data_IF_229831415526
#
_entry.id   IF_229831415526
#
_cell.length_a   1.000
_cell.length_b   1.000
_cell.length_c   1.000
_cell.angle_alpha   90.00
_cell.angle_beta   90.00
_cell.angle_gamma   90.00
#
_symmetry.space_group_name_H-M   'P 1'
#
loop_
_entity.id
_entity.type
_entity.pdbx_description
1 polymer ?
#
# COMPACT_ATOMS: atom_id res chain seq x y z
N UNK A 1 -33.36 -46.98 53.27
CA UNK A 1 -34.52 -46.85 54.55
C UNK A 1 -33.79 -46.18 55.91
N UNK A 2 -34.60 -45.85 56.56
CA UNK A 2 -34.57 -45.18 58.46
C UNK A 2 -33.27 -46.38 59.01
N UNK A 3 -32.82 -46.66 59.98
CA UNK A 3 -31.91 -47.46 60.67
C UNK A 3 -33.06 -48.14 61.43
N UNK A 4 -33.34 -49.65 61.91
CA UNK A 4 -34.20 -49.88 62.91
C UNK A 4 -33.59 -50.38 63.80
N UNK A 5 -33.74 -49.77 64.86
CA UNK A 5 -32.96 -50.59 66.67
C UNK A 5 -33.84 -51.56 66.84
N UNK A 6 -33.37 -52.39 67.69
CA UNK A 6 -33.74 -53.92 68.19
C UNK A 6 -34.28 -52.98 69.69
N UNK A 7 -35.48 -53.05 70.11
CA UNK A 7 -36.14 -52.85 71.12
C UNK A 7 -35.74 -53.95 72.43
N UNK A 8 -35.11 -53.15 73.35
CA UNK A 8 -34.90 -54.66 74.55
C UNK A 8 -35.72 -54.64 75.31
N UNK A 9 -37.04 -53.78 75.11
CA UNK A 9 -37.82 -53.67 76.53
C UNK A 9 -37.57 -52.53 77.18
N UNK A 10 -38.55 -52.28 78.01
CA UNK A 10 -38.93 -51.11 79.29
C UNK A 10 -38.07 -51.89 80.69
N UNK A 11 -37.59 -53.31 80.92
CA UNK A 11 -37.13 -53.47 82.02
C UNK A 11 -36.60 -54.78 81.54
N UNK A 12 -36.09 -55.57 82.19
CA UNK A 12 -35.37 -56.87 81.62
C UNK A 12 -36.81 -58.20 81.91
N UNK A 13 -37.25 -58.57 81.18
CA UNK A 13 -38.08 -59.75 80.83
C UNK A 13 -39.44 -59.48 81.07
N UNK A 14 -39.89 -57.88 81.17
CA UNK A 14 -41.06 -57.37 80.58
C UNK A 14 -42.29 -57.75 79.39
N UNK A 15 -41.34 -58.80 78.32
CA UNK A 15 -42.17 -58.84 76.97
C UNK A 15 -42.61 -58.05 76.38
N UNK A 16 -42.11 -56.26 76.51
CA UNK A 16 -42.20 -55.30 75.62
C UNK A 16 -41.17 -54.71 74.58
N UNK A 17 -40.05 -55.89 75.05
CA UNK A 17 -39.40 -55.73 73.76
C UNK A 17 -39.30 -56.42 72.34
N UNK A 18 -38.52 -56.07 71.48
CA UNK A 18 -38.61 -57.07 70.69
C UNK A 18 -38.18 -58.71 70.49
N UNK A 19 -39.31 -59.28 70.05
CA UNK A 19 -39.53 -60.92 69.47
C UNK A 19 -37.87 -61.20 69.49
N UNK A 20 -37.17 -62.54 69.29
CA UNK A 20 -36.06 -62.93 68.23
C UNK A 20 -35.87 -62.66 66.94
N UNK A 21 -37.63 -63.29 66.62
CA UNK A 21 -37.71 -62.93 65.45
C UNK A 21 -37.79 -61.24 64.70
N UNK A 22 -38.58 -60.90 65.62
CA UNK A 22 -38.48 -59.20 64.92
C UNK A 22 -37.10 -58.46 65.06
N UNK A 23 -36.22 -58.62 65.93
CA UNK A 23 -34.96 -58.71 65.79
C UNK A 23 -33.98 -58.54 64.72
N UNK A 24 -34.07 -59.63 64.86
CA UNK A 24 -33.40 -60.70 62.78
C UNK A 24 -33.94 -59.63 61.90
N UNK A 25 -35.52 -60.15 61.51
CA UNK A 25 -35.68 -59.11 60.27
C UNK A 25 -35.19 -57.92 60.47
N UNK A 26 -34.86 -56.88 61.57
CA UNK A 26 -34.63 -55.59 61.61
C UNK A 26 -33.15 -55.36 61.52
N UNK A 27 -32.27 -56.36 61.92
CA UNK A 27 -30.88 -57.03 61.42
C UNK A 27 -31.04 -57.10 60.02
N UNK A 28 -31.06 -58.03 59.45
CA UNK A 28 -31.10 -58.44 57.83
C UNK A 28 -31.36 -57.11 57.02
N UNK A 29 -32.49 -56.33 57.19
CA UNK A 29 -32.94 -55.25 56.60
C UNK A 29 -32.08 -54.13 56.84
N UNK A 30 -31.30 -54.13 58.07
CA UNK A 30 -29.89 -52.95 57.73
C UNK A 30 -29.08 -53.42 57.44
N UNK A 31 -28.18 -55.01 57.31
CA UNK A 31 -27.71 -55.06 56.34
C UNK A 31 -27.15 -55.03 54.81
N UNK A 32 -29.01 -55.55 54.44
CA UNK A 32 -29.05 -55.80 53.07
C UNK A 32 -29.17 -53.81 52.82
N UNK A 33 -29.66 -53.21 53.44
CA UNK A 33 -29.57 -51.66 53.35
C UNK A 33 -27.93 -51.67 53.27
N UNK A 34 -27.08 -51.80 53.73
CA UNK A 34 -26.04 -51.65 53.14
C UNK A 34 -25.37 -52.58 52.12
N UNK A 35 -25.25 -53.81 52.00
CA UNK A 35 -25.47 -54.23 51.10
C UNK A 35 -25.86 -54.09 49.52
N UNK A 36 -26.73 -53.45 49.69
CA UNK A 36 -27.52 -52.61 48.33
C UNK A 36 -26.97 -51.54 48.11
N UNK A 37 -26.31 -50.62 49.15
CA UNK A 37 -25.73 -49.70 48.89
C UNK A 37 -24.44 -49.18 48.69
N UNK A 38 -23.59 -50.16 49.28
CA UNK A 38 -22.15 -50.30 49.21
C UNK A 38 -21.75 -51.91 48.75
N UNK A 39 -22.65 -52.39 47.40
CA UNK A 39 -22.10 -53.69 47.41
C UNK A 39 -22.95 -54.19 46.13
N UNK A 40 -23.24 -55.31 46.05
CA UNK A 40 -24.16 -55.64 44.57
C UNK A 40 -25.60 -56.63 45.53
N UNK A 41 -25.61 -56.31 46.78
CA UNK A 41 -26.65 -56.90 47.05
C UNK A 41 -26.69 -58.18 48.09
N UNK A 42 -25.19 -59.36 47.87
CA UNK A 42 -24.43 -60.39 48.24
C UNK A 42 -23.29 -59.61 48.91
N UNK A 43 -22.13 -58.92 48.27
CA UNK A 43 -21.11 -58.80 48.57
C UNK A 43 -20.69 -57.05 48.74
N UNK A 44 -19.98 -57.00 49.51
CA UNK A 44 -19.69 -55.72 49.28
C UNK A 44 -18.44 -55.35 48.38
N UNK A 45 -18.47 -54.31 47.99
CA UNK A 45 -17.79 -54.28 46.56
C UNK A 45 -17.05 -52.87 47.40
N UNK A 46 -15.38 -53.19 47.42
CA UNK A 46 -14.88 -51.89 47.64
C UNK A 46 -15.03 -51.13 46.38
N UNK A 47 -15.93 -50.08 47.03
CA UNK A 47 -15.86 -48.44 45.75
C UNK A 47 -14.28 -47.54 45.61
N UNK A 48 -13.38 -48.10 46.86
CA UNK A 48 -12.25 -47.68 46.77
C UNK A 48 -11.07 -47.67 46.39
N UNK A 49 -10.87 -49.38 45.21
CA UNK A 49 -10.00 -49.67 44.72
C UNK A 49 -10.66 -49.71 42.80
N UNK A 50 -11.12 -48.51 42.61
CA UNK A 50 -11.09 -48.18 41.57
C UNK A 50 -12.03 -46.43 41.66
N UNK A 51 -11.11 -45.77 42.12
CA UNK A 51 -11.47 -43.99 42.52
C UNK A 51 -10.40 -43.60 41.39
N UNK A 52 -10.49 -44.11 40.18
CA UNK A 52 -10.44 -43.51 38.57
C UNK A 52 -11.86 -43.31 37.59
N UNK A 53 -12.25 -42.27 38.37
CA UNK A 53 -13.11 -41.79 37.07
C UNK A 53 -14.67 -42.40 37.15
N UNK A 54 -15.41 -41.36 37.32
CA UNK A 54 -17.00 -41.66 37.02
C UNK A 54 -18.37 -42.29 37.54
N UNK A 55 -18.23 -41.80 38.78
CA UNK A 55 -19.71 -42.17 39.48
C UNK A 55 -20.29 -40.58 39.17
N UNK A 56 -20.04 -39.76 39.05
CA UNK A 56 -20.29 -38.20 39.40
C UNK A 56 -20.52 -37.49 37.93
N UNK A 57 -20.77 -38.46 36.75
CA UNK A 57 -20.72 -37.61 35.34
C UNK A 57 -21.61 -38.21 34.73
N UNK A 58 -22.72 -37.86 34.92
CA UNK A 58 -23.82 -37.84 34.37
C UNK A 58 -24.97 -36.29 34.42
N UNK A 59 -24.32 -35.47 35.07
CA UNK A 59 -24.63 -33.68 35.09
C UNK A 59 -23.46 -32.55 35.08
N UNK A 60 -22.60 -32.59 34.50
CA UNK A 60 -22.08 -31.63 33.70
C UNK A 60 -20.44 -31.52 33.37
N UNK A 61 -20.90 -31.39 31.88
CA UNK A 61 -20.50 -30.82 31.12
C UNK A 61 -19.61 -29.75 31.48
N UNK A 62 -17.22 -29.70 32.06
CA UNK A 62 -16.66 -28.99 32.74
C UNK A 62 -17.54 -28.09 34.11
N UNK A 63 -17.16 -28.73 35.30
CA UNK A 63 -17.37 -28.11 36.37
C UNK A 63 -17.58 -26.53 36.51
N UNK A 64 -18.58 -25.74 36.34
CA UNK A 64 -18.78 -24.10 36.54
C UNK A 64 -18.70 -23.44 38.08
N UNK A 65 -19.31 -24.25 38.57
CA UNK A 65 -19.45 -24.20 40.72
C UNK A 65 -18.63 -24.81 41.12
N UNK A 66 -17.75 -25.23 41.22
CA UNK A 66 -16.78 -26.22 42.34
C UNK A 66 -16.09 -25.25 42.77
N UNK A 67 -16.00 -24.63 43.69
CA UNK A 67 -14.50 -23.52 44.19
C UNK A 67 -13.61 -24.32 44.75
N UNK A 68 -13.52 -25.66 44.76
CA UNK A 68 -12.13 -26.43 44.80
C UNK A 68 -11.65 -27.07 44.03
N UNK A 69 -11.80 -27.19 42.52
CA UNK A 69 -11.45 -27.92 41.31
C UNK A 69 -9.82 -27.61 41.43
N UNK A 70 -8.59 -28.36 42.12
CA UNK A 70 -7.79 -28.49 42.26
C UNK A 70 -7.55 -28.37 40.36
N UNK A 71 -6.12 -27.61 40.42
CA UNK A 71 -5.74 -26.89 38.46
C UNK A 71 -5.57 -28.67 37.95
N UNK A 72 -5.07 -29.41 37.15
CA UNK A 72 -4.65 -29.91 36.79
C UNK A 72 -3.53 -29.69 36.60
N UNK A 73 -2.05 -30.32 37.30
CA UNK A 73 -0.79 -29.92 36.68
C UNK A 73 -0.84 -29.70 35.53
N UNK A 74 -0.99 -30.81 34.55
CA UNK A 74 -0.68 -30.62 33.31
C UNK A 74 -2.03 -31.50 32.74
N UNK A 75 -2.07 -31.37 31.45
CA UNK A 75 -2.55 -32.28 30.18
C UNK A 75 -1.56 -33.15 29.35
N UNK A 76 -2.21 -34.22 29.29
CA UNK A 76 -0.82 -35.00 28.32
C UNK A 76 -1.36 -35.09 26.66
N UNK A 77 -2.88 -34.45 26.71
CA UNK A 77 -3.20 -34.54 25.31
C UNK A 77 -3.97 -32.98 25.58
N UNK A 78 -4.68 -33.23 24.16
CA UNK A 78 -5.23 -31.79 23.90
C UNK A 78 -6.00 -31.68 24.23
N UNK A 79 -6.50 -30.11 24.72
CA UNK A 79 -7.74 -29.56 25.64
C UNK A 79 -8.57 -29.44 24.48
N UNK A 80 -9.87 -30.08 24.46
CA UNK A 80 -10.47 -29.02 23.03
C UNK A 80 -11.71 -28.23 24.22
N UNK A 81 -11.85 -27.13 23.74
CA UNK A 81 -12.82 -26.73 24.56
C UNK A 81 -13.77 -26.15 23.61
N UNK A 82 -14.87 -26.42 23.87
CA UNK A 82 -16.14 -26.37 22.98
C UNK A 82 -16.96 -25.25 23.93
N UNK A 83 -16.34 -23.77 24.05
CA UNK A 83 -17.41 -22.90 24.85
C UNK A 83 -17.68 -21.97 23.85
N UNK A 84 -18.87 -21.80 23.44
CA UNK A 84 -19.62 -20.24 23.16
C UNK A 84 -19.12 -18.64 24.66
N UNK A 85 -17.93 -17.91 23.98
CA UNK A 85 -17.40 -17.23 24.76
C UNK A 85 -15.62 -17.07 24.75
N UNK A 86 -15.32 -16.44 25.88
CA UNK A 86 -14.08 -15.61 25.77
C UNK A 86 -12.86 -17.08 26.68
N UNK A 87 -12.03 -17.45 26.00
CA UNK A 87 -10.86 -18.27 26.64
C UNK A 87 -9.86 -17.74 27.27
N UNK A 88 -9.73 -17.58 28.57
CA UNK A 88 -8.42 -16.63 29.07
C UNK A 88 -7.88 -17.34 29.79
N UNK A 89 -6.22 -17.75 29.13
CA UNK A 89 -5.31 -18.00 29.80
C UNK A 89 -4.13 -17.07 30.71
N UNK A 90 -3.89 -17.45 31.83
CA UNK A 90 -2.76 -16.44 32.76
C UNK A 90 -1.15 -16.56 31.97
N UNK A 91 -1.12 -17.88 31.39
CA UNK A 91 0.64 -18.12 30.34
C UNK A 91 -0.10 -19.24 29.54
N UNK A 92 0.07 -18.53 28.08
CA UNK A 92 -0.39 -19.13 26.85
C UNK A 92 0.21 -18.75 25.96
N UNK A 93 1.43 -19.92 25.60
CA UNK A 93 2.38 -19.97 24.73
C UNK A 93 1.40 -20.77 23.50
N UNK A 94 0.57 -19.66 22.62
CA UNK A 94 -0.24 -20.19 21.45
C UNK A 94 0.35 -20.60 19.93
N UNK A 95 1.07 -21.73 19.74
CA UNK A 95 1.55 -21.63 18.98
C UNK A 95 0.84 -21.65 17.22
N UNK A 96 -0.30 -22.31 17.34
CA UNK A 96 -0.93 -21.66 16.34
C UNK A 96 -2.68 -21.64 16.22
N UNK A 97 -3.29 -20.13 16.14
CA UNK A 97 -4.45 -19.67 16.28
C UNK A 97 -5.46 -20.39 15.08
N UNK A 98 -5.91 -21.19 15.13
CA UNK A 98 -6.88 -21.54 14.38
C UNK A 98 -8.36 -21.46 14.42
N UNK A 99 -8.94 -20.59 13.73
CA UNK A 99 -10.38 -20.26 13.78
C UNK A 99 -10.90 -20.73 12.58
N UNK A 100 -11.61 -21.93 12.92
CA UNK A 100 -12.26 -22.98 12.29
C UNK A 100 -14.05 -22.81 12.68
N UNK A 101 -14.65 -21.78 11.74
CA UNK A 101 -16.08 -21.86 12.04
C UNK A 101 -16.92 -21.62 10.70
N UNK A 102 -17.95 -22.81 10.57
CA UNK A 102 -19.08 -22.79 9.98
C UNK A 102 -19.90 -21.59 9.63
N UNK A 103 -19.76 -20.69 8.59
CA UNK A 103 -20.38 -19.44 8.24
C UNK A 103 -19.66 -18.29 8.14
N UNK A 104 -20.11 -17.49 7.32
CA UNK A 104 -19.59 -16.12 7.17
C UNK A 104 -19.34 -15.60 8.25
N UNK A 105 -18.01 -14.51 8.29
CA UNK A 105 -17.92 -14.40 9.28
C UNK A 105 -18.21 -12.42 9.16
N UNK A 106 -19.03 -11.59 9.99
CA UNK A 106 -19.45 -9.88 9.51
C UNK A 106 -17.86 -9.13 10.19
N UNK A 107 -17.45 -9.80 10.49
CA UNK A 107 -16.23 -9.26 11.76
C UNK A 107 -14.50 -10.67 11.84
N UNK A 108 -13.46 -9.66 11.04
CA UNK A 108 -12.38 -10.28 10.74
C UNK A 108 -11.86 -11.69 12.01
N UNK A 109 -11.33 -12.10 11.50
CA UNK A 109 -11.04 -13.15 12.50
C UNK A 109 -9.69 -13.38 13.43
N UNK A 110 -9.26 -11.80 13.44
CA UNK A 110 -8.14 -11.49 14.33
C UNK A 110 -8.26 -10.50 14.65
N UNK A 111 -8.46 -10.08 15.77
CA UNK A 111 -8.58 -8.63 16.25
C UNK A 111 -6.89 -8.88 17.61
N UNK A 112 -6.38 -8.00 17.53
CA UNK A 112 -5.68 -7.83 18.76
C UNK A 112 -5.53 -6.42 19.18
N UNK A 113 -5.73 -5.70 19.87
CA UNK A 113 -6.74 -4.45 20.72
C UNK A 113 -7.60 -4.15 20.71
N UNK A 114 -7.97 -3.24 21.83
CA UNK A 114 -9.80 -3.04 22.53
C UNK A 114 -9.47 -1.94 21.36
N UNK A 115 -10.61 -2.11 20.54
CA UNK A 115 -11.57 -0.88 20.16
C UNK A 115 -11.38 -0.17 19.01
N UNK A 116 -9.93 0.55 19.31
CA UNK A 116 -9.28 1.52 18.49
C UNK A 116 -7.62 1.55 17.78
N UNK A 117 -7.32 0.03 18.55
CA UNK A 117 -6.24 -0.02 17.59
C UNK A 117 -5.66 -1.55 17.46
N UNK A 118 -5.66 -1.83 15.96
CA UNK A 118 -5.83 -3.37 15.49
C UNK A 118 -4.85 -2.99 14.35
N UNK A 119 -4.23 -4.44 14.45
CA UNK A 119 -4.01 -5.68 13.26
C UNK A 119 -5.20 -5.86 13.14
N UNK A 120 -6.22 -6.07 12.11
CA UNK A 120 -6.99 -6.95 11.71
C UNK A 120 -6.40 -7.64 10.45
N UNK A 121 -7.48 -8.76 10.44
CA UNK A 121 -7.88 -9.28 9.03
C UNK A 121 -8.74 -9.55 8.89
N UNK A 122 -9.58 -9.28 7.40
CA UNK A 122 -10.66 -9.31 7.19
C UNK A 122 -10.68 -10.75 6.73
N UNK A 123 -12.36 -11.31 6.59
CA UNK A 123 -12.82 -12.31 5.84
C UNK A 123 -12.23 -12.45 4.27
N UNK A 124 -12.36 -11.54 3.36
CA UNK A 124 -11.49 -11.15 2.69
C UNK A 124 -10.60 -11.05 2.44
N UNK A 125 -9.62 -11.30 3.18
CA UNK A 125 -8.29 -10.98 3.24
C UNK A 125 -7.47 -9.90 3.24
N UNK A 126 -8.19 -8.82 3.58
CA UNK A 126 -7.48 -7.84 3.80
C UNK A 126 -6.61 -7.42 4.94
N UNK A 127 -6.13 -6.91 5.26
CA UNK A 127 -5.53 -6.62 6.59
C UNK A 127 -4.85 -5.16 6.83
N UNK A 128 -5.56 -4.18 8.13
CA UNK A 128 -5.28 -3.42 8.85
C UNK A 128 -4.76 -3.22 9.65
N UNK A 129 -3.46 -1.91 9.53
CA UNK A 129 -2.85 -1.77 10.65
C UNK A 129 -3.52 0.18 11.42
N UNK A 130 -3.67 0.19 12.56
CA UNK A 130 -4.47 1.15 12.56
C UNK A 130 -6.12 1.39 11.72
N UNK A 131 -6.46 0.74 11.21
CA UNK A 131 -8.04 0.87 10.71
C UNK A 131 -8.87 0.11 10.92
N UNK A 132 -10.01 0.01 10.91
CA UNK A 132 -11.01 -0.68 11.53
C UNK A 132 -11.80 -1.47 9.81
N UNK A 133 -11.83 -0.62 9.15
CA UNK A 133 -12.10 -1.06 7.58
C UNK A 133 -11.23 -0.97 6.80
N UNK A 134 -10.10 -1.81 6.59
CA UNK A 134 -9.26 -1.66 5.60
C UNK A 134 -10.05 -1.81 4.23
N UNK A 135 -9.51 -0.96 3.39
CA UNK A 135 -10.52 -0.86 1.97
C UNK A 135 -8.91 -1.20 0.66
N UNK A 136 -8.16 -1.15 0.86
CA UNK A 136 -6.86 -2.46 0.41
C UNK A 136 -6.49 -3.39 0.95
N UNK A 137 -5.83 -4.80 -0.06
CA UNK A 137 -5.27 -5.73 0.74
C UNK A 137 -4.08 -5.29 2.45
N UNK A 138 -3.50 -5.01 2.07
CA UNK A 138 -2.47 -4.03 3.16
C UNK A 138 -2.99 -2.66 3.54
N UNK A 139 -3.43 -2.22 4.43
CA UNK A 139 -3.58 -0.85 4.93
C UNK A 139 -3.35 -0.33 5.99
N UNK A 140 -2.23 0.41 6.51
CA UNK A 140 -1.63 0.96 7.54
C UNK A 140 -2.15 2.39 7.67
N UNK A 141 -3.03 2.69 8.59
CA UNK A 141 -3.21 3.75 8.88
C UNK A 141 -3.07 4.33 10.36
N UNK A 142 -3.19 5.87 10.87
CA UNK A 142 -2.79 6.64 11.90
C UNK A 142 -4.15 7.05 12.12
N UNK A 143 -3.96 7.05 13.39
CA UNK A 143 -5.28 7.61 14.20
C UNK A 143 -4.96 8.88 15.11
N UNK A 144 -3.52 9.30 15.27
CA UNK A 144 -3.31 10.63 15.23
C UNK A 144 -2.69 11.91 13.79
N UNK A 145 -2.88 12.96 14.33
CA UNK A 145 -2.31 13.48 13.18
C UNK A 145 -1.36 13.57 12.41
N UNK A 146 -0.49 12.67 13.17
CA UNK A 146 0.69 12.16 12.10
C UNK A 146 0.54 11.07 11.29
N UNK A 147 0.85 11.16 10.08
CA UNK A 147 1.50 10.83 9.00
C UNK A 147 1.42 9.29 9.14
N UNK A 148 0.42 8.07 8.56
CA UNK A 148 1.19 6.21 8.67
C UNK A 148 2.19 6.57 8.20
N UNK A 149 3.31 5.47 9.08
CA UNK A 149 4.55 5.49 8.60
C UNK A 149 4.70 3.89 8.37
N UNK A 150 5.04 3.61 7.65
CA UNK A 150 5.53 2.23 7.78
C UNK A 150 7.27 2.25 7.92
N UNK A 151 7.75 2.04 9.50
CA UNK A 151 9.10 2.33 9.61
C UNK A 151 9.65 1.30 9.20
N UNK A 152 10.33 0.80 7.95
CA UNK A 152 11.18 -0.53 7.74
C UNK A 152 12.43 -0.06 7.61
N UNK A 153 13.10 -0.81 8.72
CA UNK A 153 14.69 -0.70 9.11
C UNK A 153 15.36 -1.98 8.64
N UNK A 154 15.83 -1.84 7.80
CA UNK A 154 17.02 -2.94 7.42
C UNK A 154 17.86 -3.52 8.34
N UNK A 155 18.13 -5.12 8.67
CA UNK A 155 19.32 -5.61 9.54
C UNK A 155 20.13 -6.26 8.61
N UNK A 156 21.48 -5.48 8.77
CA UNK A 156 22.65 -5.97 7.55
C UNK A 156 22.19 -5.61 6.43
N UNK A 157 22.91 -6.07 5.27
CA UNK A 157 22.98 -4.92 4.09
C UNK A 157 21.32 -5.57 2.85
N UNK A 158 20.27 -5.58 4.41
CA UNK A 158 18.88 -5.81 3.44
C UNK A 158 18.34 -4.49 2.51
N UNK A 159 16.88 -4.79 2.45
CA UNK A 159 15.90 -3.73 1.82
C UNK A 159 15.25 -2.92 2.91
N UNK A 160 15.35 -1.94 2.83
CA UNK A 160 14.61 -1.32 4.45
C UNK A 160 12.35 -2.10 3.56
N UNK A 161 12.10 -1.24 2.25
CA UNK A 161 11.15 -1.78 1.53
C UNK A 161 11.50 -1.87 0.61
N UNK A 162 10.61 -3.01 -0.12
CA UNK A 162 10.65 -3.65 -1.56
C UNK A 162 9.58 -3.71 -2.04
N UNK A 163 9.18 -3.32 -3.06
CA UNK A 163 7.98 -3.63 -3.57
C UNK A 163 7.89 -3.95 -5.52
N UNK A 164 7.47 -5.07 -6.10
CA UNK A 164 7.84 -5.80 -6.41
C UNK A 164 6.97 -6.87 -7.40
N UNK A 165 6.23 -7.34 -8.95
CA UNK A 165 6.02 -8.21 -9.29
C UNK A 165 6.02 -9.52 -8.50
N UNK A 166 5.55 -10.60 -8.70
CA UNK A 166 5.74 -12.05 -8.77
C UNK A 166 6.99 -12.72 -9.29
N UNK A 167 7.65 -11.63 -10.24
CA UNK A 167 8.84 -12.38 -10.68
C UNK A 167 9.90 -11.26 -10.62
N UNK A 168 10.56 -11.44 -9.34
CA UNK A 168 11.50 -10.22 -9.05
C UNK A 168 12.71 -10.40 -9.40
N UNK A 169 12.98 -9.87 -10.64
CA UNK A 169 14.21 -9.23 -11.09
C UNK A 169 14.61 -7.74 -11.11
N UNK A 170 15.49 -7.87 -10.63
CA UNK A 170 16.73 -6.06 -9.96
C UNK A 170 15.62 -5.35 -10.69
N UNK A 171 15.36 -5.22 -12.57
CA UNK A 171 14.89 -4.14 -13.18
C UNK A 171 13.33 -4.02 -12.86
N UNK A 172 12.70 -4.61 -11.80
CA UNK A 172 11.26 -4.36 -11.85
C UNK A 172 11.24 -3.97 -10.46
N UNK A 173 12.03 -3.56 -9.42
CA UNK A 173 12.15 -3.29 -8.28
C UNK A 173 11.86 -1.81 -7.93
N UNK A 174 10.85 -1.58 -7.15
CA UNK A 174 10.83 -0.42 -6.02
C UNK A 174 11.57 -0.74 -5.02
N UNK A 175 13.08 0.19 -4.67
CA UNK A 175 13.69 -0.33 -3.30
C UNK A 175 14.11 1.28 -2.90
N UNK A 176 13.81 1.22 -1.42
CA UNK A 176 14.21 2.19 -0.60
C UNK A 176 15.32 1.69 0.30
N UNK A 177 16.63 1.86 0.18
CA UNK A 177 17.80 1.38 1.12
C UNK A 177 17.77 2.25 2.43
N UNK A 178 18.87 1.38 3.37
CA UNK A 178 19.10 2.39 4.64
C UNK A 178 19.65 3.70 4.70
N UNK A 179 20.51 3.97 3.42
CA UNK A 179 21.07 4.92 3.45
C UNK A 179 20.11 6.23 2.54
N UNK A 180 18.53 5.88 2.39
CA UNK A 180 17.33 6.61 2.07
C UNK A 180 17.89 6.84 0.64
N UNK A 181 18.50 6.32 -0.33
CA UNK A 181 18.50 5.93 -1.99
C UNK A 181 17.09 5.12 -2.03
N UNK A 182 16.29 6.21 -3.28
CA UNK A 182 15.38 5.31 -3.74
C UNK A 182 15.67 4.76 -5.45
N UNK A 183 15.72 3.29 -5.60
CA UNK A 183 15.89 2.95 -6.82
C UNK A 183 14.85 2.17 -7.50
N UNK A 184 14.79 2.23 -8.92
CA UNK A 184 13.50 2.30 -9.69
C UNK A 184 14.36 1.22 -10.57
N UNK A 185 13.86 -0.11 -10.57
CA UNK A 185 14.42 -0.81 -11.86
C UNK A 185 16.21 -1.39 -11.45
N UNK A 186 16.43 -1.08 -9.87
CA UNK A 186 17.98 -1.37 -9.36
C UNK A 186 17.47 -1.49 -7.98
N UNK A 187 18.31 -2.90 -7.74
CA UNK A 187 18.29 -3.10 -6.00
C UNK A 187 19.39 -2.11 -5.83
N UNK A 188 20.66 -1.55 -6.14
CA UNK A 188 21.46 -1.51 -5.49
C UNK A 188 21.69 0.23 -6.52
N UNK A 189 20.71 1.47 -6.12
CA UNK A 189 20.60 2.55 -6.52
C UNK A 189 22.37 3.25 -6.23
N UNK A 190 22.82 4.45 -7.07
CA UNK A 190 24.07 4.26 -6.68
C UNK A 190 23.77 6.19 -6.25
N UNK A 191 22.52 6.89 -6.80
CA UNK A 191 22.55 8.04 -5.66
C UNK A 191 20.86 8.31 -5.31
N UNK A 192 20.37 9.39 -4.60
CA UNK A 192 19.17 9.76 -3.77
C UNK A 192 17.84 9.36 -5.15
N UNK A 193 18.56 9.31 -6.28
CA UNK A 193 17.43 8.85 -6.75
C UNK A 193 17.69 8.19 -8.30
N UNK A 194 17.98 6.69 -8.50
CA UNK A 194 18.60 6.01 -9.51
C UNK A 194 17.15 5.17 -10.21
N UNK A 195 16.99 5.95 -11.34
CA UNK A 195 16.11 4.84 -12.32
C UNK A 195 16.79 4.38 -13.51
N UNK A 196 16.75 2.75 -13.46
CA UNK A 196 17.43 2.00 -15.07
C UNK A 196 16.40 1.76 -15.34
N UNK A 197 15.79 2.75 -16.48
CA UNK A 197 14.62 2.69 -17.52
C UNK A 197 14.60 3.72 -17.76
N UNK A 198 13.60 3.59 -18.59
CA UNK A 198 12.59 4.59 -19.44
C UNK A 198 12.19 5.32 -18.17
N UNK A 199 11.93 7.31 -18.18
CA UNK A 199 11.40 8.28 -17.35
C UNK A 199 10.90 8.74 -18.28
N UNK A 200 9.48 8.55 -18.46
CA UNK A 200 8.14 9.80 -18.84
C UNK A 200 7.67 10.75 -17.81
N UNK A 201 7.98 12.31 -18.46
CA UNK A 201 7.65 13.57 -17.49
C UNK A 201 7.02 13.96 -18.31
N UNK A 202 5.29 13.84 -17.97
CA UNK A 202 4.22 14.92 -18.57
C UNK A 202 4.51 15.77 -17.60
N UNK A 203 4.39 16.75 -19.01
CA UNK A 203 4.35 18.57 -18.68
C UNK A 203 5.66 19.12 -18.13
N UNK A 204 5.72 20.57 -17.62
CA UNK A 204 7.01 21.10 -17.35
C UNK A 204 8.00 20.50 -16.35
N UNK A 205 9.61 20.05 -16.72
CA UNK A 205 10.24 19.65 -15.20
C UNK A 205 10.97 20.64 -15.30
N UNK A 206 11.34 21.36 -14.27
CA UNK A 206 12.44 21.90 -13.37
C UNK A 206 13.52 21.60 -12.89
N UNK A 207 14.68 21.49 -13.34
CA UNK A 207 15.95 20.83 -12.54
C UNK A 207 16.79 21.88 -12.45
N UNK A 208 16.89 21.89 -10.91
CA UNK A 208 18.13 23.08 -10.80
C UNK A 208 19.90 22.53 -10.92
N UNK A 209 20.31 24.13 -10.66
CA UNK A 209 21.86 23.58 -10.88
C UNK A 209 22.24 22.93 -12.20
N UNK A 210 23.37 21.83 -12.20
CA UNK A 210 23.94 21.32 -13.53
C UNK A 210 23.27 20.05 -13.87
N UNK A 211 23.01 20.00 -15.27
CA UNK A 211 21.79 18.72 -15.68
C UNK A 211 23.15 18.27 -16.65
N UNK A 212 23.25 17.05 -16.48
CA UNK A 212 24.35 16.04 -17.37
C UNK A 212 23.42 15.20 -18.05
N UNK A 213 23.30 15.04 -19.82
CA UNK A 213 23.07 14.28 -20.68
C UNK A 213 24.17 13.29 -21.22
N UNK A 214 24.46 12.46 -20.90
CA UNK A 214 25.44 11.72 -21.59
C UNK A 214 25.43 10.93 -22.41
N UNK A 215 23.77 10.97 -23.16
CA UNK A 215 23.64 10.59 -24.86
C UNK A 215 22.78 11.40 -25.19
N UNK A 216 22.12 10.97 -26.68
CA UNK A 216 22.12 12.43 -27.59
C UNK A 216 20.69 12.90 -26.94
N UNK A 217 20.76 14.16 -27.38
CA UNK A 217 19.59 14.39 -27.11
C UNK A 217 18.48 15.29 -28.29
N UNK A 218 17.51 14.38 -28.59
CA UNK A 218 16.32 14.77 -29.53
C UNK A 218 15.34 15.93 -29.35
N UNK A 219 14.96 16.83 -30.26
CA UNK A 219 14.09 17.58 -30.46
C UNK A 219 12.58 17.26 -30.94
N UNK A 220 11.39 17.70 -31.00
CA UNK A 220 10.07 17.54 -31.63
C UNK A 220 10.50 18.85 -32.93
N UNK A 221 10.49 17.87 -34.16
CA UNK A 221 10.35 18.81 -35.50
C UNK A 221 8.80 18.75 -35.64
N UNK A 222 8.61 19.81 -36.29
CA UNK A 222 7.46 20.36 -36.42
C UNK A 222 7.43 20.44 -38.29
N UNK A 223 6.37 19.57 -39.18
CA UNK A 223 6.43 19.24 -40.27
C UNK A 223 7.47 18.64 -40.98
N UNK A 224 7.79 18.28 -41.94
CA UNK A 224 9.00 18.01 -43.11
C UNK A 224 9.26 18.98 -44.43
N UNK A 225 10.13 18.90 -45.19
CA UNK A 225 11.27 19.07 -46.08
C UNK A 225 9.88 19.56 -46.88
N UNK A 226 9.06 18.53 -47.26
CA UNK A 226 7.72 19.16 -48.53
C UNK A 226 6.61 19.34 -48.36
N UNK A 227 6.46 20.03 -46.95
CA UNK A 227 5.38 21.46 -46.32
C UNK A 227 5.34 22.28 -46.70
N UNK A 228 4.10 23.03 -47.14
CA UNK A 228 4.11 24.43 -47.43
C UNK A 228 3.56 25.08 -46.04
N UNK A 229 4.65 25.90 -45.41
CA UNK A 229 4.47 26.40 -44.13
C UNK A 229 3.37 27.70 -44.66
N UNK A 230 2.39 27.73 -43.59
CA UNK A 230 1.04 28.76 -44.08
C UNK A 230 1.96 30.31 -43.61
N UNK A 231 1.81 31.08 -44.33
CA UNK A 231 1.79 32.57 -43.97
C UNK A 231 0.79 33.02 -44.74
N UNK A 232 0.31 33.78 -43.10
CA UNK A 232 -1.03 34.66 -43.54
C UNK A 232 -0.89 35.75 -44.82
N UNK A 233 -2.26 36.15 -45.43
CA UNK A 233 -1.59 37.05 -46.08
C UNK A 233 -1.65 38.70 -45.43
N UNK A 234 -1.55 38.44 -44.16
CA UNK A 234 -0.78 40.18 -44.05
C UNK A 234 0.82 39.49 -43.73
N UNK A 235 1.58 38.51 -44.24
CA UNK A 235 2.65 38.08 -44.00
C UNK A 235 3.17 37.60 -42.50
N UNK A 236 2.21 37.45 -42.02
CA UNK A 236 2.46 36.63 -40.61
C UNK A 236 3.00 35.55 -40.70
N UNK A 237 4.05 35.12 -40.27
CA UNK A 237 3.98 33.46 -40.12
C UNK A 237 4.66 33.26 -38.58
N UNK A 238 3.18 31.74 -37.82
CA UNK A 238 2.86 31.62 -36.54
C UNK A 238 3.60 30.20 -36.33
N UNK A 239 4.54 30.36 -35.45
CA UNK A 239 5.24 29.08 -34.55
C UNK A 239 5.20 29.10 -33.18
N UNK A 240 4.62 27.87 -33.24
CA UNK A 240 3.66 27.40 -31.73
C UNK A 240 4.88 26.25 -31.42
N UNK A 241 5.73 27.32 -29.73
CA UNK A 241 6.72 26.52 -29.49
C UNK A 241 6.29 24.81 -28.52
N UNK A 242 4.81 25.17 -28.66
CA UNK A 242 4.38 24.25 -27.48
C UNK A 242 4.25 22.74 -28.39
N UNK A 243 4.40 22.88 -30.19
CA UNK A 243 4.20 21.67 -30.81
C UNK A 243 6.18 20.84 -31.46
N UNK A 244 7.15 21.73 -31.01
CA UNK A 244 8.05 21.61 -31.40
C UNK A 244 9.32 22.91 -31.07
N UNK A 245 10.48 22.75 -31.14
CA UNK A 245 11.59 24.03 -31.61
C UNK A 245 11.83 24.00 -32.75
N UNK A 246 11.65 22.88 -33.71
CA UNK A 246 12.26 22.84 -34.81
C UNK A 246 11.48 22.80 -36.07
N UNK A 247 11.27 23.74 -36.59
CA UNK A 247 10.22 24.16 -37.61
C UNK A 247 10.75 23.68 -39.21
N UNK A 248 10.31 23.21 -39.95
CA UNK A 248 10.44 22.35 -41.14
C UNK A 248 9.78 22.89 -42.47
N UNK A 249 9.57 23.22 -43.37
CA UNK A 249 8.74 23.16 -44.70
C UNK A 249 9.45 24.74 -45.68
N UNK A 250 8.69 24.62 -46.72
CA UNK A 250 8.69 25.60 -47.58
C UNK A 250 7.78 27.07 -47.55
N UNK A 251 8.41 28.09 -47.70
CA UNK A 251 7.66 29.69 -47.73
C UNK A 251 7.27 29.97 -49.19
N UNK A 252 5.93 30.12 -49.36
CA UNK A 252 5.92 30.46 -50.99
C UNK A 252 5.09 32.06 -50.51
N UNK A 253 5.78 33.14 -49.73
CA UNK A 253 5.46 34.54 -49.90
C UNK A 253 6.16 35.00 -48.81
N UNK A 254 6.87 36.56 -48.92
CA UNK A 254 7.35 37.16 -47.99
C UNK A 254 6.80 37.52 -46.36
N UNK A 255 7.76 36.96 -45.61
CA UNK A 255 7.59 37.00 -44.08
C UNK A 255 7.53 38.15 -43.96
N UNK A 256 6.63 39.19 -43.53
CA UNK A 256 6.77 40.47 -42.68
C UNK A 256 6.98 40.19 -41.40
N UNK A 257 6.20 39.74 -40.55
CA UNK A 257 6.06 39.10 -39.44
C UNK A 257 6.48 37.59 -38.55
N UNK A 258 7.16 37.88 -37.38
CA UNK A 258 7.63 36.98 -36.77
C UNK A 258 6.42 36.62 -35.76
N UNK A 259 5.35 36.10 -35.06
CA UNK A 259 4.77 35.65 -34.55
C UNK A 259 5.62 34.12 -33.58
N UNK A 260 6.12 34.30 -32.31
CA UNK A 260 5.85 32.82 -31.32
C UNK A 260 4.79 33.01 -30.70
N UNK A 261 4.06 32.07 -30.42
CA UNK A 261 3.45 32.00 -29.53
C UNK A 261 3.76 30.45 -28.59
N UNK A 262 3.34 30.57 -26.73
CA UNK A 262 3.35 29.50 -25.98
C UNK A 262 4.89 29.22 -25.79
N UNK A 263 5.17 30.68 -25.62
CA UNK A 263 6.82 31.16 -25.23
C UNK A 263 6.96 31.20 -23.95
N UNK A 264 7.54 30.45 -23.23
CA UNK A 264 7.97 31.00 -21.63
C UNK A 264 7.15 31.92 -21.12
N UNK A 265 6.59 32.29 -20.18
CA UNK A 265 5.93 33.58 -19.48
C UNK A 265 7.04 33.62 -18.42
N UNK A 266 7.64 33.00 -18.44
CA UNK A 266 9.07 33.09 -17.18
C UNK A 266 10.00 33.80 -17.17
N UNK A 267 10.76 35.12 -16.08
CA UNK A 267 11.87 35.69 -16.43
C UNK A 267 12.75 34.86 -16.44
N UNK A 268 13.89 34.90 -16.40
CA UNK A 268 15.51 34.76 -16.36
C UNK A 268 15.33 33.26 -17.26
N UNK A 269 14.49 33.21 -18.86
CA UNK A 269 14.50 31.97 -19.57
C UNK A 269 14.65 32.76 -21.50
N UNK A 270 15.70 31.56 -21.99
CA UNK A 270 15.50 31.79 -23.04
C UNK A 270 15.02 30.48 -23.90
N UNK A 271 14.11 30.86 -25.00
CA UNK A 271 13.26 29.78 -26.00
C UNK A 271 14.35 29.56 -27.20
N UNK A 272 14.45 28.73 -27.97
CA UNK A 272 15.19 28.83 -29.10
C UNK A 272 14.09 27.76 -30.04
N UNK A 273 13.85 28.54 -31.02
CA UNK A 273 13.36 28.22 -32.04
C UNK A 273 14.30 28.27 -33.27
N UNK A 274 14.35 27.06 -34.40
CA UNK A 274 14.79 27.17 -35.71
C UNK A 274 14.14 26.81 -36.89
N UNK A 275 13.92 27.76 -37.53
CA UNK A 275 13.04 26.85 -38.72
C UNK A 275 14.29 26.84 -40.06
N UNK A 276 13.71 26.05 -40.86
CA UNK A 276 14.63 25.33 -42.13
C UNK A 276 13.37 25.43 -42.85
N UNK A 277 13.68 26.38 -43.90
CA UNK A 277 13.12 26.35 -45.25
C UNK A 277 14.14 26.84 -46.57
N UNK A 278 12.99 26.52 -47.76
CA UNK A 278 13.36 26.61 -48.83
C UNK A 278 11.87 27.67 -49.42
N UNK A 279 12.44 29.13 -49.19
CA UNK A 279 11.71 30.24 -49.81
C UNK A 279 11.53 30.01 -51.22
N UNK A 280 12.87 29.49 -51.63
CA UNK A 280 12.43 29.85 -53.53
C UNK A 280 12.58 31.59 -53.50
N UNK A 281 13.15 31.60 -54.80
CA UNK A 281 13.47 33.17 -55.21
C UNK A 281 12.17 34.29 -54.84
N UNK A 282 12.86 35.70 -54.37
CA UNK A 282 11.88 36.42 -54.36
C UNK A 282 11.47 36.99 -53.17
N UNK A 283 11.54 36.27 -51.77
CA UNK A 283 10.36 36.47 -51.03
C UNK A 283 11.64 37.02 -49.99
N UNK A 284 11.00 37.88 -48.67
CA UNK A 284 11.80 38.23 -48.16
C UNK A 284 11.32 38.12 -46.61
N UNK A 285 12.44 38.32 -45.46
CA UNK A 285 11.88 37.99 -44.39
C UNK A 285 12.06 39.72 -43.63
N UNK A 286 10.94 40.13 -42.85
CA UNK A 286 10.45 41.20 -42.13
C UNK A 286 11.24 41.04 -40.34
N UNK A 287 10.91 42.17 -39.96
CA UNK A 287 11.73 42.62 -38.84
C UNK A 287 10.66 42.17 -37.40
N UNK A 288 9.06 42.73 -37.99
CA UNK A 288 8.22 42.44 -37.10
C UNK A 288 8.08 41.27 -36.37
N UNK A 289 7.84 41.70 -35.46
CA UNK A 289 8.25 40.05 -34.45
C UNK A 289 7.17 40.26 -32.88
N UNK A 290 6.29 39.38 -32.41
CA UNK A 290 5.29 39.32 -31.42
C UNK A 290 5.76 37.78 -30.74
N UNK A 291 5.43 37.84 -29.43
CA UNK A 291 5.44 36.63 -28.67
C UNK A 291 5.01 36.99 -27.61
N UNK A 292 4.00 35.66 -27.58
CA UNK A 292 2.59 35.56 -26.95
C UNK A 292 1.58 36.41 -27.58
N UNK A 293 1.78 37.43 -28.43
CA UNK A 293 0.83 38.29 -29.00
C UNK A 293 1.29 39.42 -28.77
N UNK A 294 2.35 39.75 -27.49
CA UNK A 294 2.87 41.46 -27.47
C UNK A 294 4.06 41.47 -28.56
N UNK A 295 3.71 42.65 -28.67
CA UNK A 295 4.67 43.68 -30.06
C UNK A 295 6.09 43.28 -28.82
N UNK A 296 6.83 42.78 -30.19
CA UNK A 296 8.54 43.06 -29.39
C UNK A 296 8.95 44.92 -30.07
N UNK A 297 9.03 45.64 -29.43
CA UNK A 297 9.86 46.50 -29.98
C UNK A 297 11.13 46.67 -30.72
N UNK A 298 11.02 47.14 -31.99
CA UNK A 298 12.35 47.13 -32.97
C UNK A 298 12.78 45.93 -33.67
N UNK A 299 11.45 44.68 -33.37
CA UNK A 299 11.79 43.31 -34.13
C UNK A 299 12.89 42.21 -33.85
N UNK A 300 13.05 41.65 -34.57
CA UNK A 300 13.73 40.89 -34.96
C UNK A 300 15.58 41.60 -34.95
N UNK A 301 16.52 40.92 -33.89
CA UNK A 301 17.80 41.44 -33.97
C UNK A 301 18.45 40.48 -34.57
N UNK A 302 18.73 40.90 -36.12
CA UNK A 302 19.44 40.28 -37.29
C UNK A 302 21.10 40.54 -37.04
N UNK A 303 21.66 39.41 -36.76
CA UNK A 303 22.88 39.24 -37.02
C UNK A 303 23.57 40.20 -38.44
N UNK A 304 24.29 41.27 -38.35
CA UNK A 304 24.58 42.14 -39.68
C UNK A 304 23.45 42.99 -39.68
N UNK A 305 22.89 43.46 -38.36
CA UNK A 305 22.12 44.48 -38.74
C UNK A 305 20.59 44.64 -39.11
N UNK A 306 20.44 43.74 -40.59
CA UNK A 306 19.40 43.88 -41.05
C UNK A 306 18.77 41.97 -41.53
N UNK A 307 17.80 42.16 -41.91
CA UNK A 307 17.05 40.86 -41.88
C UNK A 307 18.12 40.55 -43.50
N UNK A 308 18.24 38.87 -43.45
CA UNK A 308 19.14 38.51 -45.09
C UNK A 308 18.08 38.35 -45.40
N UNK A 309 18.73 38.25 -47.17
CA UNK A 309 17.63 38.22 -48.47
C UNK A 309 17.05 36.44 -48.22
N UNK A 310 15.67 36.11 -48.62
CA UNK A 310 15.61 34.61 -48.35
C UNK A 310 16.13 34.48 -50.11
N UNK A 311 16.31 33.01 -49.84
CA UNK A 311 16.91 32.12 -51.24
C UNK A 311 16.09 30.84 -51.96
N UNK A 312 16.66 30.26 -53.31
CA UNK A 312 15.93 29.34 -53.95
C UNK A 312 16.53 27.63 -53.23
N UNK A 313 17.37 27.77 -51.97
CA UNK A 313 17.86 26.47 -51.48
C UNK A 313 17.74 26.77 -49.81
N UNK A 314 17.68 25.57 -48.64
CA UNK A 314 17.89 25.50 -47.36
C UNK A 314 18.30 27.01 -47.23
N UNK A 315 17.64 27.96 -46.26
CA UNK A 315 17.59 29.01 -45.28
C UNK A 315 17.38 28.47 -43.81
N UNK A 316 18.50 28.41 -43.11
CA UNK A 316 18.67 27.86 -41.52
C UNK A 316 18.55 29.91 -40.87
N UNK A 317 17.26 29.93 -40.04
CA UNK A 317 17.25 30.76 -39.45
C UNK A 317 17.29 30.03 -37.66
N UNK A 318 17.92 30.52 -37.09
CA UNK A 318 17.62 30.05 -35.70
C UNK A 318 17.57 31.06 -34.55
N UNK A 319 16.31 31.50 -33.99
CA UNK A 319 15.90 32.74 -33.44
C UNK A 319 15.85 32.62 -31.62
N UNK A 320 16.56 32.75 -30.87
CA UNK A 320 16.94 33.01 -29.28
C UNK A 320 15.60 34.14 -28.93
N UNK A 321 14.64 33.79 -28.07
CA UNK A 321 13.36 34.45 -27.62
C UNK A 321 14.42 34.80 -25.88
N UNK A 322 14.46 35.61 -25.47
CA UNK A 322 15.21 35.60 -24.04
C UNK A 322 14.46 36.55 -23.26
N UNK A 323 13.76 36.04 -22.62
CA UNK A 323 13.19 37.02 -21.32
C UNK A 323 14.50 37.29 -20.32
N UNK A 324 14.73 38.43 -20.00
CA UNK A 324 15.50 38.77 -18.82
C UNK A 324 15.19 38.96 -17.51
N UNK A 325 15.32 38.89 -16.19
CA UNK A 325 15.03 39.07 -14.81
C UNK A 325 13.85 39.82 -14.94
N UNK A 326 14.16 41.11 -15.60
CA UNK A 326 13.47 42.07 -15.42
C UNK A 326 12.17 42.09 -15.76
N UNK A 327 11.95 41.02 -16.72
CA UNK A 327 10.81 40.54 -18.13
C UNK A 327 10.78 41.12 -19.12
N UNK A 328 11.32 41.85 -19.66
CA UNK A 328 12.19 42.66 -20.96
C UNK A 328 12.22 41.30 -22.20
N UNK A 329 11.79 41.47 -22.97
CA UNK A 329 11.83 40.03 -23.79
C UNK A 329 12.16 40.84 -25.33
N UNK A 330 13.55 40.18 -25.68
CA UNK A 330 14.24 40.44 -26.87
C UNK A 330 14.03 39.02 -28.07
N UNK A 331 14.31 39.70 -29.45
CA UNK A 331 14.17 38.23 -29.95
C UNK A 331 15.66 38.61 -30.81
N UNK A 332 16.79 37.44 -31.04
CA UNK A 332 18.00 37.30 -31.93
C UNK A 332 17.67 36.40 -32.83
N UNK A 333 18.34 37.03 -34.41
CA UNK A 333 18.52 35.71 -35.16
C UNK A 333 19.57 35.74 -35.57
N UNK A 334 20.29 34.48 -35.79
CA UNK A 334 21.43 33.96 -36.32
C UNK A 334 20.89 33.17 -38.05
N UNK A 335 21.44 33.41 -38.87
CA UNK A 335 20.83 32.89 -40.23
C UNK A 335 22.27 32.31 -41.29
N UNK A 336 21.80 31.00 -41.74
CA UNK A 336 22.60 30.75 -42.70
C UNK A 336 21.88 30.18 -43.66
N UNK A 337 22.29 30.85 -45.09
CA UNK A 337 21.25 31.32 -46.11
C UNK A 337 22.01 30.59 -46.85
N UNK A 338 21.21 30.00 -48.07
CA UNK A 338 21.61 29.71 -49.41
C UNK A 338 22.37 27.97 -49.31
N UNK A 339 21.76 26.96 -48.37
CA UNK A 339 22.63 25.84 -48.03
C UNK A 339 21.97 24.94 -49.22
N UNK A 340 23.71 24.10 -49.90
CA UNK A 340 23.00 23.51 -50.87
C UNK A 340 23.06 22.04 -50.63
#
# INVERSE_FOLDING_TARGET
>A
MAKQGISTGSAPNDGTGDTLLAGTIKINNNFNEIYDIFGDGTNLVSFVSFASTAGYSTNAGIASTSVAAGIAASVSDDININTSGVVTTSYGDIGKVTIQQPGAIADGPIEVGTATTMFRIKADGMVGIGTSLPTSQLEVASFSAERPTIWAVAKGLGHGLRVSDAAVSDNKSFVVTNEAYTGIGSTAPTCRLDVQGDVLVSGASTLMDQVNFNSDITERVVGNFSDTLTVSAGGTITMDVSQGSVILGGITTSITTWAFTNVSGQNSKATTVTLINNAGVGYTYGDATTVNGTQIANGVKWVGGNPPPATSNDDILTFSIIRDSTGVTRVYCSSSINII
#
